data_IF_654778421182
#
_entry.id   IF_654778421182
#
_cell.length_a   1.000
_cell.length_b   1.000
_cell.length_c   1.000
_cell.angle_alpha   90.00
_cell.angle_beta   90.00
_cell.angle_gamma   90.00
#
_symmetry.space_group_name_H-M   'P 1'
#
loop_
_entity.id
_entity.type
_entity.pdbx_description
1 polymer ?
#
# COMPACT_ATOMS: atom_id res chain seq x y z
N UNK A 1 22.29 -10.60 -1.38
CA UNK A 1 21.14 -10.10 -1.67
C UNK A 1 21.60 -8.40 -1.45
N UNK A 2 21.80 -7.47 -2.82
CA UNK A 2 22.16 -6.20 -3.03
C UNK A 2 21.34 -5.55 -2.15
N UNK A 3 21.59 -5.40 -0.89
CA UNK A 3 21.37 -4.40 0.25
C UNK A 3 20.56 -2.95 -0.31
N UNK A 4 19.48 -2.89 -0.38
CA UNK A 4 18.89 -1.37 -1.17
C UNK A 4 18.80 -0.62 0.20
N UNK A 5 19.66 0.49 -0.05
CA UNK A 5 19.39 2.11 0.85
C UNK A 5 18.31 2.24 1.47
N UNK A 6 18.14 2.04 2.69
CA UNK A 6 16.83 2.04 3.25
C UNK A 6 16.02 3.42 2.90
N UNK A 7 17.10 4.20 2.93
CA UNK A 7 16.50 5.34 1.95
C UNK A 7 15.93 5.76 0.86
N UNK A 8 15.75 4.80 -0.07
CA UNK A 8 14.89 4.53 -0.92
C UNK A 8 13.96 3.73 -1.51
N UNK A 9 14.47 3.22 -0.12
CA UNK A 9 13.42 1.36 0.10
C UNK A 9 12.08 1.76 1.00
N UNK A 10 12.21 2.86 1.67
CA UNK A 10 11.10 3.04 2.16
C UNK A 10 10.00 3.87 1.38
N UNK A 11 10.67 4.69 1.19
CA UNK A 11 9.64 5.67 0.53
C UNK A 11 9.42 4.98 -1.26
N UNK A 12 10.13 4.28 -1.90
CA UNK A 12 9.32 3.32 -2.63
C UNK A 12 8.10 2.73 -2.65
N UNK A 13 8.63 1.37 -1.29
CA UNK A 13 7.68 0.80 -0.80
C UNK A 13 6.15 1.43 -0.21
N UNK A 14 6.34 3.19 0.26
CA UNK A 14 4.96 3.77 0.57
C UNK A 14 4.48 3.95 -0.50
N UNK A 15 4.94 4.74 -1.68
CA UNK A 15 4.31 5.06 -2.60
C UNK A 15 3.73 3.84 -3.48
N UNK A 16 3.96 2.35 -3.97
CA UNK A 16 4.05 1.13 -4.04
C UNK A 16 2.78 1.02 -3.14
N UNK A 17 2.43 0.69 -1.97
CA UNK A 17 1.68 0.77 -1.36
C UNK A 17 -0.13 1.75 -1.36
N UNK A 18 0.24 3.04 -1.46
CA UNK A 18 -0.41 4.06 -2.26
C UNK A 18 -1.26 3.16 -3.44
N UNK A 19 -0.35 3.38 -4.37
CA UNK A 19 -0.76 2.71 -5.76
C UNK A 19 -1.68 1.46 -5.85
N UNK A 20 -0.84 0.47 -4.93
CA UNK A 20 -1.65 -0.84 -5.08
C UNK A 20 -2.63 -0.37 -4.25
N UNK A 21 -3.29 0.17 -2.93
CA UNK A 21 -4.83 0.63 -2.04
C UNK A 21 -5.33 0.81 -3.09
N UNK A 22 -4.94 1.73 -3.66
CA UNK A 22 -6.45 2.92 -4.50
C UNK A 22 -6.98 1.61 -6.11
N UNK A 23 -5.58 0.97 -6.08
CA UNK A 23 -5.94 -0.13 -7.18
C UNK A 23 -7.44 -1.01 -6.50
N UNK A 24 -7.06 -1.66 -5.15
CA UNK A 24 -7.53 -2.42 -4.54
C UNK A 24 -9.35 -2.05 -4.10
N UNK A 25 -8.99 -0.42 -3.48
CA UNK A 25 -10.00 0.40 -3.45
C UNK A 25 -11.07 0.73 -4.14
N UNK A 26 -10.17 0.87 -5.86
CA UNK A 26 -10.88 0.93 -7.08
C UNK A 26 -11.85 -0.63 -7.31
N UNK A 27 -11.11 -1.53 -7.23
CA UNK A 27 -12.11 -2.64 -7.87
C UNK A 27 -13.05 -3.13 -6.48
N UNK A 28 -12.94 -2.54 -5.21
CA UNK A 28 -13.75 -3.07 -4.61
C UNK A 28 -15.03 -1.78 -4.37
N UNK A 29 -14.89 -0.64 -4.99
CA UNK A 29 -15.96 -0.13 -5.62
C UNK A 29 -16.91 0.07 -6.74
N UNK A 30 -16.35 -0.88 -7.59
CA UNK A 30 -16.99 -1.56 -8.59
C UNK A 30 -17.84 -2.53 -8.11
N UNK A 31 -17.41 -3.17 -7.30
CA UNK A 31 -18.47 -4.17 -7.15
C UNK A 31 -19.48 -4.04 -5.19
N UNK A 32 -19.27 -2.77 -5.44
CA UNK A 32 -20.13 -1.76 -3.94
C UNK A 32 -19.56 -1.97 -2.63
N UNK A 33 -18.96 -2.92 -2.17
CA UNK A 33 -17.74 -2.97 -1.18
C UNK A 33 -17.78 -1.89 -0.35
N UNK A 34 -16.65 -0.97 -1.17
CA UNK A 34 -16.55 0.28 -0.39
C UNK A 34 -16.30 1.67 -1.58
N UNK A 35 -16.94 3.07 -0.96
CA UNK A 35 -16.87 4.04 -1.92
C UNK A 35 -15.32 4.24 -2.06
N UNK A 36 -15.40 4.84 -3.65
CA UNK A 36 -13.63 5.17 -3.73
C UNK A 36 -13.41 6.47 -3.11
N UNK A 37 -12.74 6.95 -1.66
CA UNK A 37 -11.99 8.11 -0.67
C UNK A 37 -11.26 8.26 -0.64
N UNK A 38 -10.22 9.36 -0.79
CA UNK A 38 -8.76 9.16 -0.47
C UNK A 38 -9.00 8.64 1.01
N UNK A 39 -9.96 8.92 2.16
CA UNK A 39 -9.11 8.76 3.66
C UNK A 39 -9.26 6.97 3.15
N UNK A 40 -10.22 6.14 2.93
CA UNK A 40 -10.07 4.79 2.43
C UNK A 40 -8.73 4.19 2.13
N UNK A 41 -8.57 4.80 0.94
CA UNK A 41 -7.32 4.56 -0.10
C UNK A 41 -5.78 5.11 1.10
N UNK A 42 -6.06 5.56 1.94
CA UNK A 42 -4.85 6.02 2.59
C UNK A 42 -4.72 5.13 3.95
N UNK A 43 -6.29 4.52 4.28
CA UNK A 43 -5.83 3.40 5.42
C UNK A 43 -5.53 2.20 4.58
N UNK A 44 -6.05 1.76 3.52
CA UNK A 44 -5.82 0.62 3.20
C UNK A 44 -4.41 0.55 2.67
N UNK A 45 -3.72 1.96 2.34
CA UNK A 45 -2.08 1.68 2.01
C UNK A 45 -1.72 1.59 3.20
N UNK A 46 -1.69 2.39 3.86
CA UNK A 46 -0.85 2.02 5.52
C UNK A 46 -1.11 0.56 6.03
N UNK A 47 -2.01 -0.05 6.26
CA UNK A 47 -2.27 -1.66 5.94
C UNK A 47 -1.81 -2.73 5.06
N UNK A 48 -1.00 -2.06 4.03
CA UNK A 48 -0.64 -2.78 2.43
C UNK A 48 0.72 -2.54 3.26
N UNK A 49 1.05 -1.56 3.51
CA UNK A 49 2.82 -0.98 3.81
C UNK A 49 2.97 -1.47 5.02
N UNK A 50 2.34 -1.88 5.87
CA UNK A 50 2.78 -2.34 7.17
C UNK A 50 2.92 -3.90 7.33
N UNK A 51 1.70 -4.49 6.31
CA UNK A 51 1.85 -5.82 6.59
C UNK A 51 2.72 -6.35 5.01
N UNK A 52 3.45 -5.40 4.49
CA UNK A 52 4.65 -5.96 3.36
C UNK A 52 5.79 -5.60 4.19
N UNK A 53 6.05 -4.38 4.90
CA UNK A 53 7.35 -4.33 6.04
C UNK A 53 7.30 -5.57 6.82
N UNK A 54 6.34 -6.11 7.41
CA UNK A 54 6.11 -7.03 8.42
C UNK A 54 6.68 -8.25 7.34
N UNK A 55 5.97 -8.20 6.08
CA UNK A 55 6.83 -9.73 5.42
C UNK A 55 8.04 -9.55 5.19
N UNK A 56 9.08 -8.31 4.76
CA UNK A 56 10.36 -8.71 4.58
C UNK A 56 11.60 -8.35 6.09
N UNK A 57 11.05 -8.09 6.89
CA UNK A 57 11.65 -8.16 8.43
C UNK A 57 11.82 -9.52 8.81
N UNK A 58 11.31 -10.57 8.29
CA UNK A 58 11.80 -11.50 8.71
C UNK A 58 12.79 -12.56 7.77
#
# INVERSE_FOLDING_TARGET
MVDGDPRVVFPLAAVLSVVYAAIVVYGASIVGYVAFSLPIVIGTAAVVFVATYLAILR
#
